data_IF_389412047155
#
_entry.id   IF_389412047155
#
_cell.length_a   1.000
_cell.length_b   1.000
_cell.length_c   1.000
_cell.angle_alpha   90.00
_cell.angle_beta   90.00
_cell.angle_gamma   90.00
#
_symmetry.space_group_name_H-M   'P 1'
#
loop_
_entity.id
_entity.type
_entity.pdbx_description
1 polymer ?
#
# COMPACT_ATOMS: atom_id res chain seq x y z
N UNK A 1 -3.86 -10.40 -8.74
CA UNK A 1 -4.37 -10.65 -7.39
C UNK A 1 -5.23 -11.88 -7.01
N UNK A 2 -5.97 -12.61 -7.70
CA UNK A 2 -6.69 -13.75 -7.16
C UNK A 2 -6.02 -15.04 -7.32
N UNK A 3 -5.09 -14.95 -8.94
CA UNK A 3 -3.98 -15.73 -8.96
C UNK A 3 -2.94 -15.85 -8.06
N UNK A 4 -2.28 -14.56 -7.28
CA UNK A 4 -1.18 -14.05 -6.07
C UNK A 4 -1.62 -15.13 -4.93
N UNK A 5 -3.13 -14.76 -4.43
CA UNK A 5 -3.57 -15.81 -3.18
C UNK A 5 -2.89 -16.89 -4.00
N UNK A 6 -3.31 -17.61 -4.63
CA UNK A 6 -3.25 -19.22 -4.58
C UNK A 6 -1.92 -19.84 -4.69
N UNK A 7 -0.94 -18.73 -4.87
CA UNK A 7 0.52 -19.04 -5.00
C UNK A 7 0.92 -18.63 -4.10
N UNK A 8 0.33 -17.64 -2.83
CA UNK A 8 0.73 -17.30 -1.71
C UNK A 8 0.47 -18.63 -0.92
N UNK A 9 -1.13 -18.93 -1.01
CA UNK A 9 -1.24 -20.07 -0.02
C UNK A 9 -0.60 -21.44 -0.29
N UNK A 10 0.21 -21.86 -1.47
CA UNK A 10 1.67 -22.63 -1.43
C UNK A 10 2.56 -22.56 -1.06
N UNK A 11 2.97 -21.22 -0.20
CA UNK A 11 4.15 -20.98 -0.07
C UNK A 11 4.38 -21.01 1.74
N UNK A 12 4.66 -21.60 2.64
CA UNK A 12 4.24 -21.64 4.03
C UNK A 12 4.67 -20.44 4.27
N UNK A 13 6.10 -20.18 4.13
CA UNK A 13 6.66 -18.66 4.73
C UNK A 13 5.63 -17.48 4.29
N UNK A 14 5.03 -17.65 3.20
CA UNK A 14 3.89 -16.54 3.12
C UNK A 14 3.16 -16.30 3.87
N UNK A 15 2.33 -17.68 4.36
CA UNK A 15 1.56 -17.98 4.75
C UNK A 15 1.44 -17.67 6.31
N UNK A 16 2.78 -18.43 6.93
CA UNK A 16 2.93 -17.98 8.32
C UNK A 16 3.21 -16.14 8.42
N UNK A 17 4.08 -15.62 7.43
CA UNK A 17 4.28 -14.24 7.58
C UNK A 17 2.74 -13.30 7.40
N UNK A 18 1.69 -13.86 6.94
CA UNK A 18 0.65 -13.33 6.56
C UNK A 18 -0.39 -13.28 7.72
N UNK A 19 -0.02 -14.54 8.82
CA UNK A 19 -0.52 -14.57 10.41
C UNK A 19 0.38 -13.79 11.29
N UNK A 20 1.64 -13.70 11.03
CA UNK A 20 2.40 -12.92 12.04
C UNK A 20 1.95 -10.64 11.64
N UNK A 21 1.38 -10.63 10.10
CA UNK A 21 1.31 -9.41 10.18
C UNK A 21 -0.17 -9.25 10.53
N UNK A 22 -0.90 -10.08 10.52
CA UNK A 22 -2.47 -10.22 10.87
C UNK A 22 -2.80 -9.84 12.51
N UNK A 23 -1.24 -10.36 13.23
CA UNK A 23 -1.48 -10.03 15.27
C UNK A 23 -0.58 -8.75 15.10
N UNK A 24 0.06 -8.44 14.35
CA UNK A 24 1.13 -6.95 14.53
C UNK A 24 0.31 -5.76 13.98
N UNK A 25 -0.73 -5.83 12.68
CA UNK A 25 -1.07 -4.69 12.37
C UNK A 25 -2.88 -4.53 12.61
N UNK A 26 -3.01 -3.28 13.14
CA UNK A 26 -4.02 -3.20 13.20
C UNK A 26 -5.59 -3.49 11.96
N UNK A 27 -6.67 -4.30 12.55
CA UNK A 27 -7.63 -4.63 11.79
C UNK A 27 -8.01 -3.59 10.45
N UNK A 28 -8.25 -2.09 10.36
CA UNK A 28 -8.40 -1.41 9.78
C UNK A 28 -7.46 -0.52 9.11
N UNK A 29 -6.08 -1.33 9.23
CA UNK A 29 -4.89 -0.58 8.61
C UNK A 29 -4.83 -1.78 7.51
N UNK A 30 -4.16 -0.97 6.30
CA UNK A 30 -4.09 -1.05 4.82
C UNK A 30 -3.32 -2.58 4.74
N UNK A 31 -2.31 -2.64 5.51
CA UNK A 31 -1.23 -4.08 5.73
C UNK A 31 -2.25 -5.04 5.90
N UNK A 32 -3.57 -4.96 7.11
CA UNK A 32 -4.64 -5.76 7.33
C UNK A 32 -5.44 -6.23 6.23
N UNK A 33 -5.89 -5.19 5.08
CA UNK A 33 -6.63 -5.28 4.53
C UNK A 33 -6.04 -5.78 3.14
N UNK A 34 -5.20 -5.43 3.03
CA UNK A 34 -4.13 -6.05 2.21
C UNK A 34 -3.66 -7.46 2.14
N UNK A 35 -4.16 -8.24 3.38
CA UNK A 35 -3.48 -9.35 3.57
C UNK A 35 -3.90 -10.80 3.35
N UNK A 36 -3.42 -12.00 2.69
CA UNK A 36 -3.65 -12.59 1.73
C UNK A 36 -5.83 -14.00 2.36
N UNK A 37 -4.96 -13.45 3.45
CA UNK A 37 -6.79 -14.25 4.27
C UNK A 37 -7.53 -13.36 3.67
N UNK A 38 -7.35 -12.18 4.09
CA UNK A 38 -9.15 -11.01 3.48
C UNK A 38 -9.02 -10.75 2.31
N UNK A 39 -7.88 -10.83 1.61
CA UNK A 39 -8.03 -10.62 -0.09
C UNK A 39 -8.47 -11.94 -0.71
N UNK A 40 -8.33 -13.31 0.01
CA UNK A 40 -9.46 -14.31 -0.48
C UNK A 40 -10.73 -14.34 -0.17
N UNK A 41 -11.25 -13.56 1.16
CA UNK A 41 -12.39 -13.65 1.57
C UNK A 41 -13.32 -12.53 0.72
N UNK A 42 -12.39 -11.40 0.42
CA UNK A 42 -13.47 -10.36 -0.91
C UNK A 42 -12.97 -10.88 -1.89
N UNK A 43 -12.29 -10.75 -2.18
CA UNK A 43 -12.36 -11.65 -3.46
C UNK A 43 -13.53 -12.59 -4.04
N UNK A 44 -13.80 -13.53 -2.98
CA UNK A 44 -14.69 -14.28 -3.39
C UNK A 44 -16.14 -13.78 -3.09
N UNK A 45 -15.81 -13.44 -2.28
CA UNK A 45 -17.66 -12.07 -1.84
C UNK A 45 -17.52 -11.39 -3.32
N UNK A 46 -16.78 -10.71 -3.68
CA UNK A 46 -17.09 -9.89 -5.26
C UNK A 46 -17.45 -10.63 -6.12
N UNK A 47 -17.06 -12.51 -6.69
CA UNK A 47 -17.41 -12.78 -7.44
C UNK A 47 -18.85 -13.45 -7.21
N UNK A 48 -19.21 -13.80 -5.76
CA UNK A 48 -20.83 -13.92 -6.06
C UNK A 48 -21.33 -12.83 -5.92
N UNK A 49 -21.19 -11.72 -5.80
CA UNK A 49 -21.73 -10.35 -6.14
C UNK A 49 -21.48 -9.94 -7.49
N UNK A 50 -20.84 -10.29 -8.22
CA UNK A 50 -21.03 -10.45 -9.58
C UNK A 50 -21.83 -11.38 -10.35
N UNK A 51 -22.43 -12.18 -10.02
CA UNK A 51 -23.01 -12.99 -10.55
C UNK A 51 -24.48 -12.51 -9.73
N UNK A 52 -24.97 -12.14 -8.82
CA UNK A 52 -26.28 -11.57 -8.60
C UNK A 52 -26.64 -10.09 -8.86
N UNK A 53 -25.92 -9.37 -8.71
CA UNK A 53 -25.85 -7.72 -7.97
C UNK A 53 -24.57 -7.07 -8.72
N UNK A 54 -24.35 -7.83 -10.21
CA UNK A 54 -22.93 -6.80 -11.11
C UNK A 54 -23.23 -5.52 -11.44
N UNK A 55 -24.48 -4.53 -11.92
CA UNK A 55 -24.43 -3.27 -11.40
C UNK A 55 -23.86 -2.46 -10.60
N UNK A 56 -24.41 -3.05 -9.25
CA UNK A 56 -23.66 -2.33 -7.88
C UNK A 56 -22.11 -2.49 -7.77
N UNK A 57 -21.89 -3.31 -8.48
CA UNK A 57 -20.49 -3.93 -8.63
C UNK A 57 -19.54 -2.83 -9.09
N UNK A 58 -20.06 -3.04 -10.58
CA UNK A 58 -19.46 -1.38 -11.64
C UNK A 58 -19.65 -0.53 -11.04
N UNK A 59 -20.32 0.07 -10.66
CA UNK A 59 -20.59 1.20 -9.56
C UNK A 59 -19.62 1.60 -8.63
N UNK A 60 -19.65 0.78 -8.07
CA UNK A 60 -18.71 0.93 -6.43
C UNK A 60 -17.27 1.06 -7.25
N UNK A 61 -17.01 0.38 -8.73
CA UNK A 61 -16.01 0.52 -9.26
C UNK A 61 -15.59 1.50 -9.72
N UNK A 62 -16.69 2.33 -10.61
CA UNK A 62 -16.67 3.54 -11.24
C UNK A 62 -16.37 4.86 -9.85
N UNK A 63 -17.24 4.51 -8.80
CA UNK A 63 -17.10 5.30 -7.63
C UNK A 63 -15.80 5.38 -7.17
N UNK A 64 -15.03 4.11 -7.23
CA UNK A 64 -13.43 3.95 -6.90
C UNK A 64 -12.24 4.37 -7.58
N UNK A 65 -13.01 4.46 -8.73
CA UNK A 65 -11.83 4.99 -10.02
C UNK A 65 -11.54 6.64 -9.96
N UNK A 66 -12.88 7.34 -10.25
CA UNK A 66 -13.34 8.37 -9.89
C UNK A 66 -12.87 9.46 -8.83
N UNK A 67 -12.66 8.35 -7.66
CA UNK A 67 -11.97 8.75 -6.81
C UNK A 67 -10.19 8.66 -6.57
N UNK A 68 -9.54 7.87 -7.18
CA UNK A 68 -8.24 7.56 -6.84
C UNK A 68 -7.51 8.33 -8.66
N UNK A 69 -8.74 8.80 -8.88
CA UNK A 69 -8.32 10.03 -10.63
C UNK A 69 -8.36 11.26 -10.44
N UNK A 70 -9.12 11.79 -9.11
CA UNK A 70 -8.54 13.25 -8.59
C UNK A 70 -7.07 13.25 -8.93
N UNK A 71 -6.96 14.91 -9.43
CA UNK A 71 -5.93 15.11 -9.50
C UNK A 71 -5.05 15.16 -7.72
N UNK A 72 -5.62 16.19 -7.15
CA UNK A 72 -5.70 15.62 -5.25
C UNK A 72 -4.92 14.61 -4.91
N UNK A 73 -5.51 13.30 -5.49
CA UNK A 73 -4.65 11.92 -5.02
C UNK A 73 -3.77 11.77 -5.87
N UNK A 74 -3.22 12.20 -7.06
CA UNK A 74 -2.44 11.35 -7.83
C UNK A 74 -1.20 12.61 -7.76
N UNK A 75 -0.07 11.67 -7.21
CA UNK A 75 1.21 12.19 -7.23
C UNK A 75 1.76 11.72 -8.68
N UNK A 76 2.79 12.39 -9.26
CA UNK A 76 3.57 12.30 -10.58
C UNK A 76 4.83 12.38 -10.05
N UNK A 77 5.87 10.74 -10.25
CA UNK A 77 7.50 10.92 -9.84
C UNK A 77 7.64 10.80 -11.30
N UNK A 78 8.69 11.83 -11.76
CA UNK A 78 9.32 11.81 -13.30
C UNK A 78 10.93 11.82 -12.93
N UNK A 79 11.58 10.65 -13.90
CA UNK A 79 12.83 10.57 -13.91
C UNK A 79 12.84 10.65 -15.35
N UNK A 80 13.95 12.00 -15.62
CA UNK A 80 14.48 11.87 -16.83
C UNK A 80 15.80 12.91 -17.12
N UNK A 81 16.51 12.68 -17.43
CA UNK A 81 17.58 13.57 -17.97
C UNK A 81 17.08 15.49 -18.74
N UNK A 82 17.27 15.84 -17.65
CA UNK A 82 16.89 17.98 -17.49
C UNK A 82 17.94 18.47 -18.72
N UNK A 83 19.38 17.67 -19.26
CA UNK A 83 20.33 18.10 -20.08
C UNK A 83 19.54 18.08 -21.44
N UNK A 84 19.05 16.86 -21.59
CA UNK A 84 17.88 16.59 -23.06
C UNK A 84 16.77 17.59 -23.19
N UNK A 85 16.38 17.07 -21.82
CA UNK A 85 14.84 18.03 -22.36
C UNK A 85 14.85 19.28 -22.10
N UNK A 86 15.57 20.01 -21.93
CA UNK A 86 15.65 21.03 -21.60
C UNK A 86 16.06 21.97 -23.13
N UNK A 87 16.93 20.72 -24.03
CA UNK A 87 17.06 21.42 -25.39
C UNK A 87 15.45 21.41 -26.54
N UNK A 88 14.58 20.41 -25.94
CA UNK A 88 13.35 20.43 -26.87
C UNK A 88 12.15 21.79 -25.66
N UNK A 89 12.54 22.58 -25.07
CA UNK A 89 11.87 23.14 -24.24
C UNK A 89 11.51 23.76 -23.04
N UNK A 90 10.85 24.47 -22.06
CA UNK A 90 10.52 24.38 -21.12
C UNK A 90 10.30 23.24 -20.41
N UNK A 91 10.54 22.48 -19.46
CA UNK A 91 10.34 21.24 -18.98
C UNK A 91 8.91 21.70 -17.93
N UNK A 92 9.27 22.63 -16.88
CA UNK A 92 8.78 22.90 -15.64
C UNK A 92 7.28 23.71 -16.11
N UNK A 93 6.82 24.28 -17.15
CA UNK A 93 5.80 24.47 -17.61
C UNK A 93 4.67 24.04 -17.48
N UNK A 94 4.34 22.60 -18.18
CA UNK A 94 3.20 21.54 -18.44
C UNK A 94 2.82 21.30 -16.64
N UNK A 95 4.53 21.19 -15.91
CA UNK A 95 3.92 20.87 -14.75
C UNK A 95 2.91 21.86 -13.61
N UNK A 96 3.40 23.26 -14.02
CA UNK A 96 2.82 24.39 -13.06
C UNK A 96 1.31 24.58 -13.63
N UNK A 97 1.20 24.50 -14.61
CA UNK A 97 -0.48 24.33 -15.50
C UNK A 97 -1.30 23.57 -15.21
N UNK A 98 -0.53 21.91 -15.49
CA UNK A 98 -1.61 20.83 -15.07
C UNK A 98 -1.58 20.84 -13.33
N UNK A 99 -0.91 21.21 -12.40
CA UNK A 99 -0.89 20.52 -11.17
C UNK A 99 -1.10 21.56 -10.18
N UNK A 100 -1.70 23.17 -11.01
CA UNK A 100 -1.59 24.28 -10.15
C UNK A 100 -2.61 24.03 -9.11
N UNK A 101 -3.35 23.28 -8.28
CA UNK A 101 -4.30 23.22 -7.20
C UNK A 101 -3.82 21.93 -6.26
N UNK A 102 -2.74 22.13 -5.49
CA UNK A 102 -2.62 21.79 -4.43
C UNK A 102 -3.13 22.40 -3.23
N UNK A 103 -4.14 21.04 -2.61
CA UNK A 103 -4.51 21.69 -1.53
C UNK A 103 -3.48 22.39 -0.62
N UNK A 104 -3.45 22.66 0.47
CA UNK A 104 -2.38 23.55 1.46
C UNK A 104 -1.89 22.15 1.60
N UNK A 105 -0.51 21.86 1.86
CA UNK A 105 -0.47 21.13 2.93
C UNK A 105 -0.69 20.93 3.71
N UNK A 106 -1.61 20.26 4.33
CA UNK A 106 -2.30 19.69 5.55
C UNK A 106 -0.80 19.40 6.50
N UNK A 107 -0.70 20.21 7.65
CA UNK A 107 -0.02 20.30 8.35
C UNK A 107 0.43 19.17 8.64
N UNK A 108 1.95 18.43 8.50
CA UNK A 108 2.12 17.40 9.17
C UNK A 108 2.11 17.11 10.72
N UNK A 109 0.39 16.45 11.18
CA UNK A 109 0.00 16.33 12.10
C UNK A 109 1.21 15.09 13.18
N UNK A 110 2.40 15.53 13.88
CA UNK A 110 3.23 14.99 14.43
C UNK A 110 2.69 13.79 14.79
N UNK A 111 3.15 12.62 14.27
CA UNK A 111 2.70 11.18 14.53
C UNK A 111 2.89 10.93 15.98
N UNK A 112 2.02 10.98 16.81
CA UNK A 112 2.23 10.77 18.25
C UNK A 112 2.79 9.25 18.47
N UNK A 113 4.02 9.46 19.13
CA UNK A 113 4.70 8.51 18.95
C UNK A 113 3.79 7.43 20.03
N UNK A 114 3.76 6.06 19.90
CA UNK A 114 3.23 5.14 20.70
C UNK A 114 3.97 5.45 21.94
N UNK A 115 3.28 5.71 23.31
CA UNK A 115 4.26 5.57 24.29
C UNK A 115 5.45 4.37 24.60
N UNK A 116 6.41 5.13 25.36
CA UNK A 116 7.65 4.61 25.75
C UNK A 116 6.92 3.62 26.66
N UNK A 117 6.89 1.90 26.71
CA UNK A 117 6.84 1.28 27.63
C UNK A 117 7.84 0.31 26.90
N UNK A 118 9.55 0.93 27.58
CA UNK A 118 10.60 0.37 27.65
C UNK A 118 10.33 -0.98 28.31
N UNK A 119 10.24 -2.12 27.68
CA UNK A 119 10.51 -3.90 27.77
C UNK A 119 11.79 -4.00 27.89
N UNK A 120 12.03 -3.93 28.53
CA UNK A 120 14.27 -5.18 28.68
C UNK A 120 13.98 -6.16 28.57
N UNK A 121 14.45 -6.32 27.50
CA UNK A 121 14.44 -7.45 27.08
C UNK A 121 16.19 -7.86 27.60
N UNK A 122 16.12 -8.08 28.70
CA UNK A 122 17.83 -9.12 29.19
C UNK A 122 17.61 -10.56 29.03
N UNK A 123 18.77 -11.12 28.90
CA UNK A 123 19.25 -12.24 28.70
C UNK A 123 18.96 -13.25 27.65
N UNK A 124 20.49 -13.44 27.26
CA UNK A 124 21.49 -13.64 27.05
C UNK A 124 21.59 -15.39 26.84
N UNK A 125 22.50 -15.58 25.98
CA UNK A 125 23.53 -16.47 25.73
C UNK A 125 24.84 -16.02 24.72
N UNK A 126 25.95 -15.97 24.91
CA UNK A 126 27.00 -15.88 23.88
C UNK A 126 27.02 -17.32 23.51
N UNK A 127 27.13 -17.65 22.11
CA UNK A 127 27.93 -19.10 22.01
C UNK A 127 28.99 -18.65 20.19
N UNK A 128 29.92 -18.80 20.77
CA UNK A 128 31.29 -18.65 19.86
C UNK A 128 31.29 -19.95 18.89
N UNK A 129 31.76 -19.45 17.88
CA UNK A 129 32.03 -20.06 16.49
C UNK A 129 33.07 -19.85 15.63
N UNK A 130 34.42 -19.73 16.42
CA UNK A 130 35.56 -19.45 15.48
C UNK A 130 36.52 -21.41 15.32
N UNK A 131 37.04 -21.78 14.83
CA UNK A 131 36.78 -21.51 13.52
C UNK A 131 37.27 -22.21 12.47
N UNK A 132 37.73 -22.00 11.14
CA UNK A 132 38.72 -22.65 10.56
C UNK A 132 39.21 -24.84 10.89
#
# INVERSE_FOLDING_TARGET
MVKDVVKKRRSGMKVAGTVVRALCFQPRSNQAAGSMLRQRAFLGHLLERLGTQPAQVVEKLKALKAHLSRPENVTVHVSANLEKLSALGDVGGPWRTCLSEQPPAETATPRSAPGSSATRCCGGTKRACRGT
#
